data_IF_376356189453
#
_entry.id   IF_376356189453
#
_cell.length_a   1.000
_cell.length_b   1.000
_cell.length_c   1.000
_cell.angle_alpha   90.00
_cell.angle_beta   90.00
_cell.angle_gamma   90.00
#
_symmetry.space_group_name_H-M   'P 1'
#
loop_
_entity.id
_entity.type
_entity.pdbx_description
1 polymer ?
#
# COMPACT_ATOMS: atom_id res chain seq x y z
N UNK A 1 -17.65 0.04 16.35
CA UNK A 1 -18.26 1.90 15.88
C UNK A 1 -17.33 1.32 14.36
N UNK A 2 -17.97 1.44 12.84
CA UNK A 2 -16.85 1.45 11.88
C UNK A 2 -16.14 2.83 12.22
N UNK A 3 -14.91 2.89 11.70
CA UNK A 3 -13.74 4.27 11.76
C UNK A 3 -14.13 4.83 10.13
N UNK A 4 -14.18 5.69 10.07
CA UNK A 4 -14.14 6.56 8.92
C UNK A 4 -12.70 7.61 8.93
N UNK A 5 -11.98 6.98 7.91
CA UNK A 5 -10.67 7.30 7.80
C UNK A 5 -10.78 8.48 6.43
N UNK A 6 -11.41 9.74 6.55
CA UNK A 6 -10.73 11.06 5.80
C UNK A 6 -9.28 11.37 5.45
N UNK A 7 -9.13 11.26 4.12
CA UNK A 7 -7.47 11.43 3.98
C UNK A 7 -7.58 13.18 3.59
N UNK A 8 -6.98 13.65 3.78
CA UNK A 8 -6.32 14.97 3.52
C UNK A 8 -4.60 15.70 3.20
N UNK A 9 -4.50 16.83 3.11
CA UNK A 9 -3.39 17.10 2.75
C UNK A 9 -2.10 16.71 3.89
N UNK A 10 -2.33 16.96 4.82
CA UNK A 10 -1.76 16.34 6.06
C UNK A 10 -1.38 15.10 6.61
N UNK A 11 -1.76 14.28 5.30
CA UNK A 11 -1.74 12.91 5.47
C UNK A 11 -0.98 12.76 4.35
N UNK A 12 -0.06 11.22 4.56
CA UNK A 12 0.89 10.20 3.47
C UNK A 12 0.64 9.26 3.31
N UNK A 13 0.86 8.50 2.54
CA UNK A 13 0.76 6.99 2.06
C UNK A 13 2.36 6.93 2.28
N UNK A 14 2.65 5.94 2.71
CA UNK A 14 4.02 5.44 2.73
C UNK A 14 3.90 3.52 2.51
N UNK A 15 4.47 3.23 1.19
CA UNK A 15 4.33 2.23 0.72
C UNK A 15 5.50 1.39 1.04
N UNK A 16 5.84 0.11 1.69
CA UNK A 16 7.07 -0.44 2.37
C UNK A 16 7.31 -1.49 1.38
N UNK A 17 8.55 -1.78 0.48
CA UNK A 17 9.21 -2.79 -0.08
C UNK A 17 8.38 -3.44 -0.55
N UNK A 18 7.66 -2.85 -1.74
CA UNK A 18 6.89 -3.88 -3.05
C UNK A 18 7.67 -4.28 -4.01
N UNK A 19 8.63 -4.71 -3.75
CA UNK A 19 9.94 -4.81 -4.38
C UNK A 19 9.95 -6.71 -5.13
N UNK A 20 10.36 -6.62 -6.35
CA UNK A 20 10.22 -8.20 -6.77
C UNK A 20 10.93 -9.03 -6.10
N UNK A 21 11.96 -9.48 -5.65
CA UNK A 21 12.18 -10.11 -4.83
C UNK A 21 11.38 -10.18 -3.25
N UNK A 22 10.39 -9.56 -2.90
CA UNK A 22 9.89 -9.99 -2.09
C UNK A 22 7.88 -10.39 -2.58
N UNK A 23 7.91 -10.39 -3.72
CA UNK A 23 6.86 -10.81 -4.70
C UNK A 23 6.78 -12.45 -4.89
N UNK A 24 5.97 -13.55 -5.48
CA UNK A 24 6.09 -14.53 -5.80
C UNK A 24 7.41 -14.98 -6.96
N UNK A 25 8.36 -15.79 -6.58
CA UNK A 25 9.45 -16.19 -7.67
C UNK A 25 10.36 -15.10 -7.45
N UNK A 26 10.54 -14.02 -6.19
CA UNK A 26 11.84 -13.91 -6.07
C UNK A 26 12.38 -14.34 -5.03
N UNK A 27 13.81 -13.45 -4.65
CA UNK A 27 14.35 -14.41 -3.68
C UNK A 27 14.11 -14.76 -2.37
N UNK A 28 13.55 -13.30 -1.86
CA UNK A 28 12.84 -13.69 -0.57
C UNK A 28 11.62 -13.24 -0.59
N UNK A 29 10.61 -14.44 -0.88
CA UNK A 29 8.88 -13.88 -1.44
C UNK A 29 8.84 -13.94 -0.04
N UNK A 30 8.25 -12.51 0.83
CA UNK A 30 6.98 -12.85 1.41
C UNK A 30 5.64 -13.75 1.09
N UNK A 31 4.98 -14.52 1.91
CA UNK A 31 3.75 -15.36 1.85
C UNK A 31 2.91 -14.52 1.52
N UNK A 32 1.85 -14.97 0.22
CA UNK A 32 1.06 -13.87 -0.10
C UNK A 32 1.40 -12.50 -0.39
N UNK A 33 2.94 -11.97 -0.71
CA UNK A 33 3.27 -10.61 -0.95
C UNK A 33 2.97 -9.89 -1.97
N UNK A 34 2.63 -10.54 -2.93
CA UNK A 34 1.68 -10.10 -3.73
C UNK A 34 0.41 -9.31 -4.16
N UNK A 35 -0.21 -10.06 -3.15
CA UNK A 35 -1.35 -9.44 -2.67
C UNK A 35 -1.75 -8.22 -1.92
N UNK A 36 -0.74 -7.67 -1.98
CA UNK A 36 -1.09 -6.69 -1.30
C UNK A 36 -1.04 -5.27 -2.00
N UNK A 37 -1.10 -6.31 -3.39
CA UNK A 37 -0.83 -4.98 -4.95
C UNK A 37 -2.20 -4.28 -4.98
N UNK A 38 -3.03 -5.09 -5.60
CA UNK A 38 -4.43 -4.27 -5.46
C UNK A 38 -4.86 -3.29 -4.38
N UNK A 39 -4.82 -3.62 -3.20
CA UNK A 39 -5.15 -2.98 -2.45
C UNK A 39 -4.30 -1.40 -1.89
N UNK A 40 -3.15 -1.81 -2.59
CA UNK A 40 -2.43 -0.73 -2.57
C UNK A 40 -2.18 0.44 -3.61
N UNK A 41 -2.80 -0.32 -4.46
CA UNK A 41 -3.39 0.56 -5.74
C UNK A 41 -4.41 1.31 -5.83
N UNK A 42 -5.35 0.92 -4.74
CA UNK A 42 -6.69 1.22 -4.72
C UNK A 42 -6.26 2.63 -3.70
N UNK A 43 -5.33 2.65 -2.54
CA UNK A 43 -5.17 3.76 -1.44
C UNK A 43 -4.47 4.54 -2.15
N UNK A 44 -3.23 4.52 -3.39
CA UNK A 44 -2.80 4.89 -3.81
C UNK A 44 -3.65 6.31 -4.36
N UNK A 45 -4.87 5.61 -5.59
CA UNK A 45 -5.86 6.52 -5.95
C UNK A 45 -6.43 7.64 -4.69
N UNK A 46 -7.41 6.88 -3.49
CA UNK A 46 -7.68 7.74 -2.58
C UNK A 46 -6.38 8.58 -1.99
N UNK A 47 -5.32 8.39 -1.83
CA UNK A 47 -4.21 9.53 -1.70
C UNK A 47 -4.03 10.72 -2.67
N UNK A 48 -4.16 10.28 -3.89
CA UNK A 48 -3.89 11.05 -4.76
C UNK A 48 -4.84 12.01 -5.34
N UNK A 49 -6.45 11.40 -4.95
CA UNK A 49 -7.79 11.91 -4.88
C UNK A 49 -7.58 12.90 -3.93
N UNK A 50 -7.31 13.03 -2.81
CA UNK A 50 -7.25 14.14 -1.56
C UNK A 50 -5.65 14.72 -1.51
N UNK A 51 -4.87 14.89 -2.82
CA UNK A 51 -3.40 15.39 -2.97
C UNK A 51 -2.76 15.21 -1.44
N UNK A 52 -2.97 13.85 -1.20
CA UNK A 52 -1.71 13.86 -0.29
C UNK A 52 -0.56 13.11 -0.60
N UNK A 53 0.35 13.23 0.46
CA UNK A 53 1.70 12.81 0.06
C UNK A 53 1.58 11.09 -0.40
N UNK A 54 2.48 11.02 -0.85
CA UNK A 54 3.09 9.34 -1.67
C UNK A 54 4.14 9.08 -1.57
N UNK A 55 4.65 7.80 -0.56
CA UNK A 55 6.07 7.43 -0.54
C UNK A 55 6.51 6.37 -0.29
N UNK A 56 7.46 5.75 -1.22
CA UNK A 56 7.60 4.35 -1.34
C UNK A 56 8.77 4.04 -0.65
N UNK A 57 9.43 2.84 0.29
CA UNK A 57 11.12 2.70 0.86
C UNK A 57 10.90 1.30 -0.47
N UNK A 58 12.18 1.12 -0.75
CA UNK A 58 12.94 0.26 -0.99
C UNK A 58 13.88 -0.33 -0.31
N UNK A 59 14.55 -1.62 -0.48
CA UNK A 59 15.57 -2.12 0.62
C UNK A 59 16.85 -2.00 -1.10
N UNK A 60 17.73 -1.42 -0.58
CA UNK A 60 18.84 -1.42 -1.43
C UNK A 60 20.19 -1.86 -0.86
N UNK A 61 20.58 -3.00 -1.23
CA UNK A 61 21.60 -3.60 -0.51
C UNK A 61 22.68 -3.20 -1.46
N UNK A 62 23.75 -3.49 -0.88
CA UNK A 62 25.07 -3.56 -1.46
C UNK A 62 25.46 -5.10 -1.88
N UNK A 63 25.92 -5.79 -2.54
CA UNK A 63 25.93 -7.25 -2.85
C UNK A 63 27.11 -7.63 -1.18
N UNK A 64 27.80 -6.90 -0.38
CA UNK A 64 28.27 -7.48 0.28
C UNK A 64 27.72 -7.46 1.56
N UNK A 65 26.35 -7.30 1.93
CA UNK A 65 25.55 -6.55 3.23
C UNK A 65 25.16 -7.64 4.27
N UNK A 66 25.50 -6.87 5.07
CA UNK A 66 25.65 -7.60 6.61
C UNK A 66 24.52 -8.68 7.17
N UNK A 67 22.88 -8.62 6.45
CA UNK A 67 22.41 -9.30 6.77
C UNK A 67 22.13 -10.64 5.58
N UNK A 68 23.15 -10.62 4.72
CA UNK A 68 23.09 -11.77 4.06
C UNK A 68 23.93 -13.45 4.55
N UNK A 69 23.48 -14.41 4.36
CA UNK A 69 24.01 -15.48 4.56
C UNK A 69 25.45 -15.64 4.47
N UNK A 70 26.02 -15.55 3.30
CA UNK A 70 27.20 -15.09 3.01
C UNK A 70 28.14 -14.06 3.72
N UNK A 71 27.67 -13.28 4.72
CA UNK A 71 28.27 -12.42 5.64
C UNK A 71 27.87 -12.86 7.13
N UNK A 72 26.97 -13.95 7.31
CA UNK A 72 26.87 -14.55 8.70
C UNK A 72 25.64 -13.66 9.18
N UNK A 73 24.64 -13.42 8.10
CA UNK A 73 23.79 -12.72 8.42
C UNK A 73 21.90 -13.93 8.13
N UNK A 74 21.17 -13.44 8.35
CA UNK A 74 19.57 -14.69 8.27
C UNK A 74 19.08 -14.63 6.98
N UNK A 75 18.98 -13.56 5.91
CA UNK A 75 18.91 -13.59 4.91
C UNK A 75 19.80 -14.26 3.33
N UNK A 76 18.83 -14.69 2.18
CA UNK A 76 19.40 -14.99 1.18
C UNK A 76 20.20 -13.82 0.55
N UNK A 77 20.74 -13.56 -0.35
CA UNK A 77 20.47 -11.91 -1.11
C UNK A 77 19.61 -11.97 -1.64
N UNK A 78 19.27 -10.59 -1.54
CA UNK A 78 17.46 -9.92 -2.09
C UNK A 78 18.27 -8.50 -2.30
N UNK A 79 17.22 -7.87 -3.07
CA UNK A 79 17.06 -6.66 -3.52
C UNK A 79 18.56 -5.80 -3.70
N UNK A 80 19.08 -6.98 -3.91
CA UNK A 80 20.67 -6.10 -4.62
C UNK A 80 20.84 -5.30 -5.57
N UNK A 81 21.44 -4.12 -5.17
CA UNK A 81 21.37 -2.85 -6.11
C UNK A 81 21.27 -3.39 -7.96
N UNK A 82 21.09 -2.51 -8.65
CA UNK A 82 20.45 -2.25 -9.55
C UNK A 82 20.10 -4.07 -10.34
N UNK A 83 19.77 -4.57 -9.42
CA UNK A 83 18.89 -5.80 -10.14
C UNK A 83 17.85 -5.89 -10.42
N UNK A 84 16.89 -6.93 -10.65
CA UNK A 84 15.82 -6.77 -11.39
C UNK A 84 14.66 -7.24 -10.04
N UNK A 85 15.18 -8.10 -8.76
CA UNK A 85 14.72 -8.06 -7.30
C UNK A 85 14.85 -7.15 -6.53
N UNK A 86 15.74 -6.37 -6.93
CA UNK A 86 15.33 -4.69 -6.49
C UNK A 86 14.34 -4.02 -6.31
N UNK A 87 13.85 -4.02 -8.14
CA UNK A 87 12.90 -3.01 -8.77
C UNK A 87 11.51 -3.25 -7.95
N UNK A 88 11.08 -2.21 -8.12
CA UNK A 88 9.21 -1.97 -7.16
C UNK A 88 8.66 -3.33 -8.05
N UNK A 89 7.58 -4.04 -7.61
CA UNK A 89 7.05 -4.59 -8.96
C UNK A 89 5.83 -3.99 -9.89
N UNK A 90 6.43 -4.61 -11.32
CA UNK A 90 5.54 -3.51 -12.08
C UNK A 90 3.82 -3.14 -12.52
N UNK A 91 2.94 -4.26 -11.36
CA UNK A 91 2.06 -4.20 -11.56
C UNK A 91 1.51 -3.21 -10.20
N UNK A 92 2.39 -2.55 -9.33
CA UNK A 92 2.10 -1.75 -8.40
C UNK A 92 2.32 -0.31 -9.31
N UNK A 93 1.08 0.51 -9.18
CA UNK A 93 1.15 1.81 -9.56
C UNK A 93 1.28 3.41 -9.04
N UNK A 94 3.20 3.00 -8.90
CA UNK A 94 3.51 4.47 -8.26
C UNK A 94 3.36 5.40 -9.48
N UNK A 95 2.71 6.53 -9.03
CA UNK A 95 2.78 7.88 -9.22
C UNK A 95 4.06 8.01 -9.91
N UNK A 96 4.41 9.11 -10.74
CA UNK A 96 5.71 9.43 -11.13
C UNK A 96 6.50 10.45 -10.14
N UNK A 97 5.84 11.08 -9.55
CA UNK A 97 6.45 12.26 -8.47
C UNK A 97 6.47 11.44 -7.10
N UNK A 98 6.18 9.77 -6.82
CA UNK A 98 6.40 9.32 -5.98
C UNK A 98 7.40 9.07 -5.35
N UNK A 99 7.65 9.96 -3.98
CA UNK A 99 9.37 9.62 -3.41
C UNK A 99 9.43 8.41 -3.02
N UNK A 100 10.77 8.11 -3.86
CA UNK A 100 12.02 6.92 -2.87
C UNK A 100 12.56 6.98 -1.96
N UNK A 101 12.32 5.97 -1.01
CA UNK A 101 13.43 6.42 0.16
C UNK A 101 14.36 4.91 0.11
N UNK A 102 15.48 5.42 -0.19
CA UNK A 102 16.34 3.67 -0.09
C UNK A 102 16.79 3.55 1.16
N UNK A 103 16.87 2.30 1.82
CA UNK A 103 17.46 1.82 2.78
C UNK A 103 18.16 0.59 3.12
N UNK A 104 19.15 0.35 3.90
CA UNK A 104 19.79 -0.54 4.23
C UNK A 104 21.56 -0.61 3.27
N UNK A 105 21.75 0.79 2.52
CA UNK A 105 22.58 0.38 1.86
C UNK A 105 24.01 1.13 2.33
N UNK A 106 23.81 0.92 3.89
CA UNK A 106 25.26 0.52 4.13
C UNK A 106 25.89 -0.76 4.54
N UNK A 107 26.77 -1.60 4.06
CA UNK A 107 27.19 -2.85 3.93
C UNK A 107 27.22 -3.66 5.76
N UNK A 108 27.45 -2.83 6.43
CA UNK A 108 27.86 -3.02 8.02
C UNK A 108 26.63 -2.76 8.70
N UNK A 109 25.32 -2.46 8.11
CA UNK A 109 24.13 -1.64 9.26
C UNK A 109 23.21 -2.95 8.37
N UNK A 110 22.22 -3.45 9.01
CA UNK A 110 20.91 -3.62 8.88
C UNK A 110 19.87 -2.58 9.38
N UNK A 111 19.18 -2.30 8.63
CA UNK A 111 17.78 -1.01 8.66
C UNK A 111 16.65 -1.54 8.04
N UNK A 112 15.91 -1.83 8.68
CA UNK A 112 14.15 -2.40 8.35
C UNK A 112 13.54 -1.25 8.31
N UNK A 113 13.18 -0.07 9.12
CA UNK A 113 12.70 1.14 8.75
C UNK A 113 12.77 2.27 7.58
N UNK A 114 11.76 2.99 6.91
CA UNK A 114 11.86 3.34 5.96
C UNK A 114 12.39 5.38 7.25
N UNK A 115 12.36 5.14 8.03
CA UNK A 115 12.67 6.21 9.08
C UNK A 115 14.52 6.21 9.54
N UNK A 116 15.16 5.73 8.89
CA UNK A 116 16.24 5.79 9.76
C UNK A 116 17.45 6.03 9.53
N UNK A 117 16.95 7.29 8.12
CA UNK A 117 17.77 8.23 7.42
C UNK A 117 16.40 9.26 7.94
N UNK A 118 17.18 10.62 8.56
CA UNK A 118 16.09 11.93 8.13
C UNK A 118 15.52 12.41 7.72
N UNK A 119 15.95 12.12 5.73
CA UNK A 119 15.38 12.04 4.69
C UNK A 119 14.02 12.60 4.74
N UNK A 120 13.09 11.24 5.30
CA UNK A 120 11.52 10.66 5.25
C UNK A 120 10.66 11.90 6.23
N UNK A 121 11.58 11.83 7.62
CA UNK A 121 10.83 12.64 8.51
C UNK A 121 10.99 14.01 8.15
N UNK A 122 12.00 14.65 7.67
CA UNK A 122 11.80 15.42 6.64
C UNK A 122 11.40 16.28 6.21
N UNK A 123 11.22 15.42 5.16
CA UNK A 123 10.20 15.81 4.11
C UNK A 123 8.91 15.82 4.81
N UNK A 124 8.62 14.77 5.02
CA UNK A 124 6.91 14.84 5.69
C UNK A 124 6.82 16.11 6.83
N UNK A 125 7.62 16.33 7.67
CA UNK A 125 7.55 17.59 8.86
C UNK A 125 7.74 18.94 7.25
N UNK A 126 8.68 19.17 6.37
CA UNK A 126 8.11 19.89 5.23
C UNK A 126 6.80 20.27 4.60
N UNK A 127 6.66 18.80 4.38
CA UNK A 127 5.08 19.06 3.55
C UNK A 127 3.66 19.24 4.68
N UNK A 128 3.95 19.51 6.07
CA UNK A 128 3.32 19.66 7.38
C UNK A 128 2.32 18.04 7.19
N UNK A 129 2.77 17.17 7.35
CA UNK A 129 2.34 16.04 7.08
C UNK A 129 2.23 15.76 9.09
N UNK A 130 1.09 15.20 9.32
CA UNK A 130 0.87 14.93 11.03
C UNK A 130 0.35 13.33 11.16
N UNK A 131 0.08 13.00 9.70
CA UNK A 131 -0.22 11.13 10.09
C UNK A 131 0.37 10.50 8.66
N UNK A 132 0.46 9.26 9.31
CA UNK A 132 1.01 8.44 7.82
C UNK A 132 0.27 7.08 8.30
N UNK A 133 -0.05 6.62 6.54
CA UNK A 133 -0.55 5.85 6.42
C UNK A 133 -0.06 4.18 6.26
N UNK A 134 0.60 3.29 6.23
CA UNK A 134 1.86 2.37 6.41
C UNK A 134 1.32 1.00 5.75
N UNK A 135 1.74 0.56 4.52
CA UNK A 135 1.65 -0.63 3.97
C UNK A 135 2.23 -1.43 2.95
N UNK A 136 2.37 -2.67 3.12
CA UNK A 136 3.69 -3.19 2.19
C UNK A 136 4.02 -4.43 2.72
N UNK A 137 5.98 -4.83 2.09
CA UNK A 137 6.14 -5.73 3.05
C UNK A 137 7.37 -5.55 3.84
N UNK A 138 7.91 -6.30 4.67
CA UNK A 138 6.73 -7.28 5.45
C UNK A 138 6.26 -6.74 6.89
N UNK A 139 5.24 -7.11 7.05
CA UNK A 139 4.37 -6.75 8.48
C UNK A 139 5.26 -6.62 9.68
N UNK A 140 5.72 -7.53 9.79
CA UNK A 140 6.51 -8.30 10.89
C UNK A 140 8.49 -8.02 11.05
N UNK A 141 8.45 -7.26 9.76
CA UNK A 141 9.90 -6.36 9.64
C UNK A 141 9.69 -5.19 9.95
N UNK A 142 10.02 -4.43 8.13
CA UNK A 142 9.94 -3.35 7.79
C UNK A 142 8.52 -2.63 7.93
N UNK A 143 7.57 -2.96 7.70
CA UNK A 143 6.13 -2.36 7.83
C UNK A 143 6.14 -1.97 9.65
N UNK A 144 6.22 -3.03 10.34
CA UNK A 144 6.27 -2.81 11.56
C UNK A 144 7.81 -1.63 12.06
N UNK A 145 8.93 -1.75 11.74
CA UNK A 145 9.53 -1.21 11.92
C UNK A 145 9.41 0.51 11.84
N UNK A 146 8.55 0.51 10.67
CA UNK A 146 8.46 2.11 10.16
C UNK A 146 7.42 2.46 10.64
N UNK A 147 6.14 1.78 11.15
CA UNK A 147 5.29 1.77 11.50
C UNK A 147 5.86 2.54 13.36
N UNK A 148 6.55 1.80 13.96
CA UNK A 148 7.41 2.05 15.36
C UNK A 148 7.53 3.81 15.22
N UNK A 149 8.55 3.60 14.47
CA UNK A 149 9.64 4.64 14.00
C UNK A 149 8.97 6.23 13.96
N UNK A 150 7.85 5.43 13.28
CA UNK A 150 7.26 6.92 12.81
C UNK A 150 6.30 7.69 13.82
N UNK A 151 5.45 6.80 14.76
CA UNK A 151 5.33 7.01 16.34
C UNK A 151 5.49 7.47 17.48
N UNK A 152 7.31 7.07 17.51
CA UNK A 152 8.90 7.49 18.21
C UNK A 152 8.97 9.08 18.00
N UNK A 153 8.83 9.18 16.10
CA UNK A 153 9.32 10.36 15.75
C UNK A 153 7.83 11.52 15.33
N UNK A 154 6.97 11.15 16.50
CA UNK A 154 5.56 12.11 16.79
C UNK A 154 4.40 12.19 15.71
N UNK A 155 4.85 11.10 14.50
CA UNK A 155 3.21 11.03 13.61
C UNK A 155 2.82 10.17 13.88
N UNK A 156 1.28 10.41 13.64
CA UNK A 156 -0.17 9.73 14.53
C UNK A 156 0.37 8.68 13.08
N UNK A 157 0.48 7.24 13.39
CA UNK A 157 0.43 6.08 12.33
C UNK A 157 -0.67 5.33 12.49
N UNK A 158 -1.08 4.77 11.06
CA UNK A 158 -2.16 4.32 10.75
C UNK A 158 -1.26 2.68 9.62
N UNK A 159 -1.76 1.20 10.34
CA UNK A 159 -1.29 0.58 10.05
C UNK A 159 -2.40 -0.31 8.61
N UNK A 160 -1.94 -0.40 7.46
CA UNK A 160 -3.22 -1.00 6.64
C UNK A 160 -3.11 -2.36 6.60
N UNK A 161 -4.12 -3.07 7.22
CA UNK A 161 -4.14 -4.09 7.40
C UNK A 161 -4.32 -5.10 6.09
N UNK A 162 -4.73 -4.94 5.24
CA UNK A 162 -5.38 -5.51 4.42
C UNK A 162 -4.04 -4.98 2.74
N UNK A 163 -3.71 -4.28 3.07
CA UNK A 163 -2.56 -4.03 2.39
C UNK A 163 -1.18 -4.14 2.74
N UNK A 164 -0.69 -5.34 3.55
CA UNK A 164 0.15 -5.76 4.36
C UNK A 164 0.34 -7.13 4.44
N UNK A 165 1.86 -7.91 4.01
CA UNK A 165 2.00 -8.93 4.16
C UNK A 165 3.04 -9.54 5.55
N UNK A 166 3.14 -10.43 6.22
CA UNK A 166 4.86 -10.61 7.07
C UNK A 166 5.11 -12.06 6.12
N UNK A 167 6.00 -12.36 6.80
CA UNK A 167 7.12 -13.04 6.47
C UNK A 167 6.61 -14.70 7.57
N UNK A 168 6.30 -14.31 8.67
CA UNK A 168 5.77 -15.33 9.98
C UNK A 168 6.81 -16.04 10.23
N UNK A 169 8.08 -15.93 10.08
CA UNK A 169 9.12 -16.94 10.57
C UNK A 169 8.85 -17.84 11.61
N UNK A 170 7.85 -17.29 12.39
CA UNK A 170 7.76 -18.64 14.12
C UNK A 170 6.13 -18.08 14.15
N UNK A 171 4.96 -19.20 13.88
CA UNK A 171 3.95 -19.09 13.70
C UNK A 171 3.12 -17.65 15.33
N UNK A 172 2.91 -16.73 14.75
CA UNK A 172 2.45 -15.77 15.77
C UNK A 172 3.09 -14.56 15.54
N UNK A 173 4.66 -14.24 14.40
CA UNK A 173 5.52 -13.29 14.83
C UNK A 173 4.05 -12.23 13.73
N UNK A 174 3.61 -12.43 13.01
CA UNK A 174 2.71 -11.05 12.89
C UNK A 174 1.81 -10.49 13.54
N UNK A 175 1.12 -11.51 14.12
CA UNK A 175 -0.07 -10.95 15.03
C UNK A 175 0.88 -10.27 16.12
N UNK A 176 1.80 -10.46 16.83
CA UNK A 176 2.74 -10.07 17.77
C UNK A 176 3.36 -8.31 17.38
N UNK A 177 3.14 -8.58 16.51
CA UNK A 177 4.02 -7.29 15.44
C UNK A 177 2.62 -6.12 15.62
N UNK A 178 1.69 -6.80 15.13
CA UNK A 178 0.43 -6.05 15.18
C UNK A 178 0.00 -5.60 16.12
N UNK A 179 0.19 -6.25 17.31
CA UNK A 179 -0.01 -6.30 18.95
C UNK A 179 1.07 -4.67 19.07
N UNK A 180 2.52 -5.14 18.69
CA UNK A 180 3.26 -4.35 19.06
C UNK A 180 3.22 -2.65 18.64
N UNK A 181 2.47 -2.52 17.25
CA UNK A 181 2.34 -1.51 16.43
C UNK A 181 1.15 -0.82 17.44
N UNK A 182 0.10 -1.22 17.58
CA UNK A 182 -1.24 -0.98 18.74
C UNK A 182 -0.76 -0.33 20.23
N UNK A 183 0.29 -1.24 20.61
CA UNK A 183 0.45 -0.70 21.59
C UNK A 183 1.68 0.47 22.05
N UNK A 184 2.57 0.47 20.48
CA UNK A 184 2.93 1.95 20.47
C UNK A 184 1.73 3.38 20.54
N UNK A 185 0.89 3.09 20.02
CA UNK A 185 -0.42 4.08 19.81
C UNK A 185 -0.67 4.41 18.15
N UNK A 186 -0.23 3.38 17.47
CA UNK A 186 -0.63 3.32 16.00
C UNK A 186 -2.44 3.06 16.31
N UNK A 187 -2.84 2.88 15.10
CA UNK A 187 -4.06 2.79 14.37
C UNK A 187 -4.07 1.71 13.41
N UNK A 188 -5.17 1.06 13.37
CA UNK A 188 -5.41 -0.15 12.25
C UNK A 188 -6.17 0.48 11.12
N UNK A 189 -6.70 0.00 9.55
CA UNK A 189 -7.95 0.36 8.88
C UNK A 189 -7.17 -0.54 7.60
N UNK A 190 -8.54 -0.78 7.46
CA UNK A 190 -8.78 -1.70 5.63
C UNK A 190 -9.18 -0.22 5.22
N UNK A 191 -9.72 -0.79 3.32
CA UNK A 191 -9.98 -0.11 2.70
C UNK A 191 -11.44 0.46 2.93
N UNK A 192 -12.49 -0.87 3.80
CA UNK A 192 -13.65 -0.14 4.37
C UNK A 192 -13.85 0.63 5.42
N UNK A 193 -13.01 0.87 5.82
CA UNK A 193 -12.63 2.24 7.02
C UNK A 193 -12.43 3.70 6.13
N UNK A 194 -12.70 3.85 4.54
CA UNK A 194 -12.53 5.12 3.92
C UNK A 194 -13.78 5.24 2.92
N UNK A 195 -14.24 5.94 3.08
CA UNK A 195 -15.06 6.76 2.15
C UNK A 195 -14.80 6.15 0.84
N UNK A 196 -16.11 5.91 -0.09
CA UNK A 196 -16.01 5.00 -1.09
C UNK A 196 -15.41 5.98 -2.36
N UNK A 197 -14.27 5.95 -2.99
CA UNK A 197 -13.82 7.15 -3.75
C UNK A 197 -15.06 7.58 -5.17
N UNK A 198 -15.95 6.71 -5.33
CA UNK A 198 -17.17 7.39 -6.12
C UNK A 198 -18.14 8.24 -5.33
N UNK A 199 -18.23 8.10 -4.25
CA UNK A 199 -19.13 8.50 -3.69
C UNK A 199 -18.96 9.91 -2.63
N UNK A 200 -17.60 10.66 -2.82
CA UNK A 200 -17.14 11.60 -2.47
C UNK A 200 -17.12 12.93 -3.71
N UNK A 201 -18.02 13.57 -3.32
CA UNK A 201 -17.98 15.10 -4.18
C UNK A 201 -17.05 15.60 -4.47
N UNK A 202 -16.82 16.05 -5.47
CA UNK A 202 -15.24 16.80 -5.68
C UNK A 202 -15.12 17.93 -5.09
N UNK A 203 -15.31 18.48 -4.11
CA UNK A 203 -14.97 19.79 -3.45
C UNK A 203 -13.64 20.49 -3.86
N UNK A 204 -14.21 21.42 -4.87
CA UNK A 204 -13.99 22.84 -5.26
C UNK A 204 -13.04 22.52 -7.37
N UNK A 205 -14.43 22.03 -7.70
CA UNK A 205 -14.02 22.30 -9.12
C UNK A 205 -14.88 23.83 -9.32
N UNK A 206 -13.84 24.46 -9.53
CA UNK A 206 -14.77 26.23 -10.08
C UNK A 206 -15.81 25.86 -11.29
N UNK A 207 -16.02 25.32 -12.19
CA UNK A 207 -16.67 24.99 -13.46
C UNK A 207 -17.72 24.11 -12.54
N UNK A 208 -17.95 23.73 -11.65
CA UNK A 208 -19.26 23.11 -11.28
C UNK A 208 -20.09 24.03 -10.86
N UNK A 209 -19.51 25.46 -9.99
CA UNK A 209 -20.33 26.31 -9.27
C UNK A 209 -20.50 26.89 -10.34
N UNK A 210 -20.25 27.30 -11.49
CA UNK A 210 -20.85 27.92 -12.47
C UNK A 210 -21.68 27.60 -13.26
N UNK A 211 -22.07 26.50 -13.10
CA UNK A 211 -23.31 25.68 -14.20
C UNK A 211 -24.48 25.66 -13.15
N UNK A 212 -24.82 26.07 -12.24
CA UNK A 212 -25.86 26.20 -11.01
C UNK A 212 -26.38 25.10 -11.06
N UNK A 213 -26.31 23.66 -11.24
CA UNK A 213 -27.07 22.39 -11.06
C UNK A 213 -27.50 22.28 -9.70
N UNK A 214 -28.84 22.27 -9.28
CA UNK A 214 -29.40 22.43 -7.71
C UNK A 214 -29.21 20.22 -8.04
N UNK A 215 -28.87 20.15 -6.87
CA UNK A 215 -28.96 18.46 -6.42
C UNK A 215 -30.36 17.83 -6.78
N UNK A 216 -30.03 17.19 -8.23
CA UNK A 216 -31.30 16.02 -8.33
C UNK A 216 -31.90 15.20 -7.13
N UNK A 217 -33.02 15.84 -6.53
CA UNK A 217 -33.79 15.53 -5.58
C UNK A 217 -34.07 13.95 -5.60
N UNK A 218 -34.07 12.91 -5.00
CA UNK A 218 -34.26 11.54 -4.72
C UNK A 218 -36.07 11.16 -5.08
N UNK A 219 -36.26 10.47 -6.11
CA UNK A 219 -37.38 9.82 -6.87
C UNK A 219 -37.64 10.42 -8.42
N UNK A 220 -37.27 8.84 -8.81
CA UNK A 220 -38.34 7.91 -9.31
C UNK A 220 -37.58 6.65 -10.29
N UNK A 221 -38.00 5.77 -9.70
CA UNK A 221 -38.12 4.06 -9.80
C UNK A 221 -39.31 4.13 -10.48
N UNK A 222 -39.25 3.97 -11.89
CA UNK A 222 -40.14 3.87 -12.73
C UNK A 222 -39.59 2.43 -13.80
N UNK A 223 -40.03 1.19 -13.31
CA UNK A 223 -40.54 0.32 -14.20
C UNK A 223 -40.60 0.46 -15.86
N UNK A 224 -39.58 -0.24 -16.67
CA UNK A 224 -39.45 -0.67 -17.46
C UNK A 224 -39.59 -2.14 -18.26
N UNK A 225 -40.34 -2.84 -18.33
CA UNK A 225 -40.81 -3.82 -18.71
C UNK A 225 -40.17 -4.97 -19.54
N UNK A 226 -39.77 -6.19 -19.49
CA UNK A 226 -39.24 -7.25 -20.44
C UNK A 226 -39.66 -6.90 -21.45
N UNK A 227 -38.85 -6.96 -22.56
CA UNK A 227 -38.14 -7.69 -24.01
C UNK A 227 -37.55 -9.06 -23.93
N UNK A 228 -37.76 -10.38 -24.13
CA UNK A 228 -37.83 -11.45 -24.48
C UNK A 228 -36.94 -11.21 -25.85
N UNK A 229 -35.87 -11.68 -26.59
CA UNK A 229 -35.80 -11.98 -27.52
C UNK A 229 -36.19 -13.24 -28.04
N UNK A 230 -36.69 -13.62 -28.97
CA UNK A 230 -36.61 -14.67 -29.66
C UNK A 230 -36.23 -15.10 -30.94
N UNK A 231 -35.55 -16.49 -30.93
CA UNK A 231 -35.17 -17.17 -32.15
C UNK A 231 -33.99 -18.11 -31.73
N UNK A 232 -33.58 -19.35 -32.77
CA UNK A 232 -33.63 -20.27 -32.36
C UNK A 232 -32.53 -20.98 -32.65
N UNK A 233 -31.83 -22.02 -31.80
CA UNK A 233 -30.70 -22.37 -31.60
C UNK A 233 -30.84 -24.23 -32.88
N UNK A 234 -30.38 -23.93 -33.61
CA UNK A 234 -30.47 -24.71 -34.60
C UNK A 234 -29.19 -26.15 -34.10
N UNK A 235 -29.69 -27.27 -33.70
CA UNK A 235 -29.32 -28.49 -33.23
C UNK A 235 -27.97 -28.74 -34.32
N UNK A 236 -26.82 -29.53 -33.84
CA UNK A 236 -25.85 -29.77 -34.80
C UNK A 236 -25.93 -31.38 -34.25
N UNK A 237 -26.25 -32.33 -35.06
CA UNK A 237 -26.14 -33.57 -34.62
C UNK A 237 -24.60 -34.66 -35.25
N UNK A 238 -24.10 -34.97 -34.09
CA UNK A 238 -22.70 -35.63 -34.36
C UNK A 238 -23.23 -36.93 -34.62
N UNK A 239 -22.56 -37.31 -35.80
CA UNK A 239 -22.38 -38.39 -36.08
C UNK A 239 -21.18 -39.56 -36.38
N UNK A 240 -20.97 -40.59 -35.35
CA UNK A 240 -20.15 -41.28 -35.26
C UNK A 240 -19.25 -41.86 -36.72
N UNK A 241 -18.07 -41.86 -37.33
CA UNK A 241 -17.51 -42.74 -38.00
C UNK A 241 -16.01 -42.79 -37.66
#
# INVERSE_FOLDING_TARGET
MKKDFSVGKTDALIIVDVQNDFCLGGALPVPEGDQVIPALNDYIKIFKKANAGIFATRDWHPPNHVSFKAQGGPWPPHCVQNTHGAKFNPDLKLPRNTKVVSKAMNPLKENYSGFEGAELANTLRKQGVVRVFVGGLATDYCVKNTVLSARKLGFNAVLLLDASRGINAKPGDVAKAIDEMMESGAEHATLTDFPDPLEVPISGDPEAERLGEKPLSKFETKKKARMRPKGPYKRIRTERG
#
